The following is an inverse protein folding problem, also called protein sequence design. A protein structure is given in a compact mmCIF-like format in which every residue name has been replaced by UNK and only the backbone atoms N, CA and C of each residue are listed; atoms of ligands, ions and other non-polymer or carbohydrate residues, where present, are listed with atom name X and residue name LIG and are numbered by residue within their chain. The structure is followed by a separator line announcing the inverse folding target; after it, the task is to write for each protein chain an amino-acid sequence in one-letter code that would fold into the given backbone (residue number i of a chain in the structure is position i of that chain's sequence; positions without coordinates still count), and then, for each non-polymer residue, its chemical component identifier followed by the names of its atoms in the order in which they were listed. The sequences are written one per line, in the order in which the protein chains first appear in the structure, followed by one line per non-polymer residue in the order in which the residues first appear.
data_IF_369856403078
#
_entry.id   IF_369856403078
#
_cell.length_a   1.000
_cell.length_b   1.000
_cell.length_c   1.000
_cell.angle_alpha   90.00
_cell.angle_beta   90.00
_cell.angle_gamma   90.00
#
_symmetry.space_group_name_H-M   'P 1'
#
loop_
_entity.id
_entity.type
_entity.pdbx_description
1 polymer ?
#
# COMPACT_ATOMS: atom_id res chain seq x y z
N UNK A 1 -1.35 -11.58 4.44
CA UNK A 1 -0.86 -9.51 4.73
C UNK A 1 -2.37 -9.22 4.36
N UNK A 2 -3.02 -8.10 5.08
CA UNK A 2 -4.05 -7.59 4.65
C UNK A 2 -3.97 -6.00 5.36
N UNK A 3 -5.29 -5.32 4.80
CA UNK A 3 -5.39 -3.96 5.70
C UNK A 3 -6.07 -4.56 7.11
N UNK A 4 -5.57 -3.41 8.34
CA UNK A 4 -6.13 -3.57 9.49
C UNK A 4 -7.84 -3.74 9.95
N UNK A 5 -8.11 -4.07 10.88
CA UNK A 5 -9.63 -4.11 11.35
C UNK A 5 -10.50 -2.76 10.42
N UNK A 6 -9.57 -2.18 10.98
CA UNK A 6 -10.62 -0.25 11.13
C UNK A 6 -9.93 0.41 9.86
N UNK A 7 -9.08 -0.08 9.04
CA UNK A 7 -8.90 1.11 8.10
C UNK A 7 -9.53 0.14 6.49
N UNK A 8 -9.47 1.16 5.82
CA UNK A 8 -10.10 2.02 4.85
C UNK A 8 -9.55 2.48 3.99
N UNK A 9 -9.51 1.76 2.62
CA UNK A 9 -8.93 2.87 1.41
C UNK A 9 -10.15 2.86 0.04
N UNK A 10 -9.62 4.35 -0.02
CA UNK A 10 -10.15 4.76 -1.34
C UNK A 10 -9.29 5.05 -2.05
N UNK A 11 -9.72 5.27 -3.09
CA UNK A 11 -8.78 5.43 -4.90
C UNK A 11 -9.35 6.92 -4.97
N UNK A 12 -8.45 7.78 -5.53
CA UNK A 12 -8.90 9.20 -5.47
C UNK A 12 -7.68 9.28 -6.99
N UNK A 13 -8.29 10.37 -8.07
CA UNK A 13 -7.36 10.87 -8.68
C UNK A 13 -5.61 10.80 -8.20
N UNK A 14 -5.31 11.51 -7.10
CA UNK A 14 -4.12 11.58 -6.72
C UNK A 14 -3.41 10.38 -6.56
N UNK A 15 -4.12 9.38 -6.26
CA UNK A 15 -3.54 8.24 -5.72
C UNK A 15 -4.53 7.83 -4.64
N UNK A 16 -4.41 7.76 -3.51
CA UNK A 16 -5.63 7.24 -2.56
C UNK A 16 -5.50 7.71 -1.03
N UNK A 17 -6.30 7.25 -0.36
CA UNK A 17 -6.16 7.86 0.71
C UNK A 17 -6.73 6.24 1.84
N UNK A 18 -5.82 6.27 2.69
CA UNK A 18 -6.40 5.21 4.34
C UNK A 18 -6.88 6.35 5.03
N UNK A 19 -8.10 5.33 5.82
CA UNK A 19 -8.50 5.85 6.46
C UNK A 19 -8.70 4.74 8.12
N UNK A 20 -8.51 5.98 8.97
CA UNK A 20 -8.42 4.72 10.27
C UNK A 20 -9.93 5.08 10.94
N UNK A 21 -11.06 4.16 11.25
CA UNK A 21 -11.94 4.72 11.35
C UNK A 21 -12.30 4.89 13.18
N UNK A 22 -10.99 4.73 13.58
CA UNK A 22 -11.23 4.85 15.53
C UNK A 22 -10.70 5.59 15.83
N UNK A 23 -9.25 6.17 15.03
CA UNK A 23 -8.63 7.52 15.81
C UNK A 23 -9.06 8.42 15.14
N UNK A 24 -9.98 8.13 13.81
CA UNK A 24 -10.31 9.54 12.27
C UNK A 24 -8.95 9.80 11.51
N UNK A 25 -7.82 9.21 12.03
CA UNK A 25 -6.45 9.80 11.04
C UNK A 25 -7.09 9.21 9.89
N UNK A 26 -6.05 10.19 8.97
CA UNK A 26 -6.10 10.32 7.33
C UNK A 26 -4.94 9.84 6.46
N UNK A 27 -4.65 9.42 6.01
CA UNK A 27 -3.36 9.03 4.99
C UNK A 27 -3.51 9.26 3.49
N UNK A 28 -2.87 10.35 3.19
CA UNK A 28 -2.91 10.88 1.45
C UNK A 28 -1.70 9.65 1.28
N UNK A 29 -1.87 8.99 0.26
CA UNK A 29 -1.36 8.34 -0.90
C UNK A 29 -0.68 8.74 -1.96
N UNK A 30 0.31 8.46 -2.70
CA UNK A 30 0.80 8.54 -4.34
C UNK A 30 -0.01 7.79 -5.13
N UNK A 31 0.35 8.17 -6.44
CA UNK A 31 -0.31 6.56 -7.49
C UNK A 31 0.58 5.64 -7.07
N UNK A 32 1.81 5.94 -6.38
CA UNK A 32 2.28 3.96 -6.12
C UNK A 32 2.06 3.70 -5.07
N UNK A 33 1.98 4.58 -3.70
CA UNK A 33 1.47 3.83 -2.80
C UNK A 33 0.26 3.04 -2.68
N UNK A 34 -1.10 4.01 -3.52
CA UNK A 34 -2.03 3.72 -3.37
C UNK A 34 -2.32 1.96 -4.57
N UNK A 35 -1.06 2.23 -5.43
CA UNK A 35 -1.28 0.82 -6.43
C UNK A 35 -1.20 -0.22 -5.49
N UNK A 36 0.25 0.03 -4.20
CA UNK A 36 0.53 -1.11 -3.49
C UNK A 36 -0.71 -1.15 -2.70
N UNK A 37 -1.71 -0.66 -1.75
CA UNK A 37 -2.50 -0.99 -1.34
C UNK A 37 -3.79 -1.82 -2.17
N UNK A 38 -3.55 -1.19 -3.39
CA UNK A 38 -4.72 -1.75 -3.76
C UNK A 38 -4.43 -3.00 -3.98
N UNK A 39 -3.06 -3.87 -4.26
CA UNK A 39 -2.78 -5.30 -4.32
C UNK A 39 -2.47 -5.86 -2.98
N UNK A 40 -2.80 -5.29 -1.84
CA UNK A 40 -2.65 -5.79 -0.59
C UNK A 40 -4.41 -6.20 -0.62
N UNK A 41 -5.53 -5.22 -1.00
CA UNK A 41 -6.22 -5.27 -0.58
C UNK A 41 -7.41 -6.32 -1.75
N UNK A 42 -6.25 -6.38 -3.12
CA UNK A 42 -6.57 -8.01 -3.74
C UNK A 42 -6.17 -9.25 -3.24
N UNK A 43 -5.43 -9.02 -2.33
CA UNK A 43 -4.96 -10.50 -1.80
C UNK A 43 -3.22 -10.43 -2.62
N UNK A 44 -2.96 -10.05 -3.43
CA UNK A 44 -1.98 -10.44 -3.67
C UNK A 44 -0.89 -10.60 -2.65
N UNK A 45 0.14 -11.73 -2.70
CA UNK A 45 1.47 -12.17 -1.48
C UNK A 45 2.08 -10.97 -1.75
N UNK A 46 3.35 -10.38 -0.20
CA UNK A 46 3.81 -9.54 -0.58
C UNK A 46 5.09 -9.36 -1.56
N UNK A 47 5.38 -11.27 -1.51
CA UNK A 47 6.85 -11.24 -2.62
C UNK A 47 6.17 -10.70 -4.24
N UNK A 48 4.94 -10.81 -4.26
CA UNK A 48 4.34 -10.74 -5.71
C UNK A 48 4.52 -9.16 -6.14
N UNK A 49 4.23 -8.53 -5.02
CA UNK A 49 3.64 -7.15 -5.16
C UNK A 49 4.06 -6.20 -6.45
N UNK A 50 5.83 -6.02 -6.02
CA UNK A 50 6.74 -5.18 -6.75
C UNK A 50 6.65 -5.61 -8.41
N UNK A 51 6.68 -6.92 -8.46
CA UNK A 51 6.69 -7.83 -9.82
C UNK A 51 5.35 -7.42 -10.86
N UNK A 52 4.27 -6.62 -9.87
CA UNK A 52 2.98 -7.26 -10.35
C UNK A 52 2.79 -5.22 -10.77
N UNK A 53 3.87 -4.46 -10.45
CA UNK A 53 3.42 -3.16 -10.19
C UNK A 53 4.90 -2.57 -11.40
N UNK A 54 5.79 -3.43 -11.70
CA UNK A 54 6.75 -3.16 -12.74
C UNK A 54 6.43 -2.46 -13.93
N UNK A 55 5.47 -3.04 -14.68
CA UNK A 55 4.68 -2.39 -15.91
C UNK A 55 4.23 -0.63 -15.77
N UNK A 56 3.98 -0.91 -14.05
CA UNK A 56 3.08 0.84 -13.83
C UNK A 56 4.07 1.65 -14.01
N UNK A 57 5.06 1.51 -13.08
CA UNK A 57 6.05 2.66 -12.50
C UNK A 57 7.68 1.83 -13.30
N UNK A 58 8.10 2.84 -14.31
CA UNK A 58 9.65 3.00 -14.56
C UNK A 58 10.66 2.81 -13.72
N UNK A 59 10.46 2.06 -12.78
CA UNK A 59 11.60 1.72 -12.08
C UNK A 59 12.71 0.65 -11.92
N UNK A 60 13.89 0.63 -11.24
CA UNK A 60 14.37 -0.67 -11.63
C UNK A 60 13.59 -1.82 -10.59
N UNK A 61 14.08 -2.85 -10.97
CA UNK A 61 13.17 -4.36 -10.03
C UNK A 61 13.88 -3.77 -8.61
N UNK A 62 14.57 -4.01 -8.65
CA UNK A 62 15.06 -4.22 -7.34
C UNK A 62 14.45 -2.92 -6.20
N UNK A 63 14.91 -1.39 -7.21
CA UNK A 63 14.44 -0.48 -6.41
C UNK A 63 13.02 -0.27 -6.22
N UNK A 64 11.71 -1.00 -7.12
CA UNK A 64 10.18 -1.04 -6.94
C UNK A 64 10.28 -2.20 -5.48
N UNK A 65 10.67 -2.67 -5.72
CA UNK A 65 10.87 -4.06 -4.24
C UNK A 65 11.52 -3.45 -3.31
N UNK A 66 12.47 -2.45 -2.78
CA UNK A 66 12.95 -1.56 -1.94
C UNK A 66 11.81 -0.84 -1.41
N UNK A 67 11.33 -0.02 -2.32
CA UNK A 67 10.37 0.59 -2.30
C UNK A 67 8.75 0.15 -1.34
N UNK A 68 8.24 -0.68 -2.27
CA UNK A 68 7.48 -1.66 -1.68
C UNK A 68 7.60 -2.46 -0.27
N UNK A 69 8.77 -2.54 0.13
CA UNK A 69 9.09 -3.54 1.48
C UNK A 69 9.11 -1.83 2.30
N UNK A 70 9.80 -1.12 2.18
CA UNK A 70 9.73 -0.07 3.38
C UNK A 70 8.48 0.85 2.88
N UNK A 71 7.33 0.94 2.45
CA UNK A 71 5.72 1.11 2.08
C UNK A 71 5.21 0.48 3.32
N UNK A 72 5.29 -1.01 3.07
CA UNK A 72 4.94 -2.41 3.82
C UNK A 72 5.26 -2.39 5.16
N UNK A 73 6.35 -1.44 5.98
CA UNK A 73 7.10 -1.74 7.03
C UNK A 73 6.17 -0.13 7.81
N UNK A 74 6.62 0.78 7.00
CA UNK A 74 5.73 1.95 7.55
C UNK A 74 4.18 1.86 7.79
N UNK A 75 3.51 0.85 7.13
CA UNK A 75 2.19 0.57 7.15
C UNK A 75 2.13 -0.05 8.33
N UNK A 76 2.66 -1.11 8.41
CA UNK A 76 2.78 -2.00 10.10
C UNK A 76 3.20 -1.09 11.15
N UNK A 77 4.33 -0.34 10.83
CA UNK A 77 4.22 0.53 12.42
C UNK A 77 3.28 1.61 12.62
N UNK A 78 3.08 2.09 11.70
CA UNK A 78 1.29 2.66 12.36
C UNK A 78 0.26 1.58 12.03
N UNK A 79 0.20 0.92 12.43
CA UNK A 79 -0.86 -0.27 12.44
C UNK A 79 -2.06 -0.34 11.58
N UNK A 80 -1.67 0.22 10.53
CA UNK A 80 -2.80 0.08 9.28
C UNK A 80 -2.56 -1.74 8.48
N UNK A 81 -1.67 -2.66 8.98
CA UNK A 81 -1.67 -3.80 8.01
C UNK A 81 -1.41 -4.56 9.13
N UNK A 82 -2.25 -5.65 8.66
CA UNK A 82 -2.08 -7.21 9.36
C UNK A 82 -1.19 -8.09 8.82
N UNK A 83 -0.56 -8.84 9.48
CA UNK A 83 0.10 -9.94 8.75
C UNK A 83 -1.41 -11.30 8.78
#
# INVERSE_FOLDING_TARGET
MKLAKYTKFREERFGGVLFETRSEKVYSLNPSGAAIVREIVSGTAEPQIAGRLKDRFRAGQNELAADVEGFLAELRRRGLLED
#
